data_IF_430293396790
#
_entry.id   IF_430293396790
#
_cell.length_a   1.000
_cell.length_b   1.000
_cell.length_c   1.000
_cell.angle_alpha   90.00
_cell.angle_beta   90.00
_cell.angle_gamma   90.00
#
_symmetry.space_group_name_H-M   'P 1'
#
loop_
_entity.id
_entity.type
_entity.pdbx_description
1 polymer ?
#
# COMPACT_ATOMS: atom_id res chain seq x y z
N UNK A 1 -22.19 15.49 23.47
CA UNK A 1 -21.57 15.47 21.86
C UNK A 1 -19.97 15.42 22.28
N UNK A 2 -19.38 14.37 21.60
CA UNK A 2 -18.19 14.01 21.97
C UNK A 2 -17.52 14.76 20.74
N UNK A 3 -17.02 15.53 20.34
CA UNK A 3 -15.77 16.08 19.51
C UNK A 3 -14.79 15.16 18.73
N UNK A 4 -14.94 15.16 17.99
CA UNK A 4 -13.56 13.86 16.91
C UNK A 4 -12.97 14.77 17.15
N UNK A 5 -11.32 13.96 17.09
CA UNK A 5 -10.08 14.67 16.49
C UNK A 5 -10.50 14.92 14.87
N UNK A 6 -9.81 16.03 15.06
CA UNK A 6 -9.81 16.55 13.54
C UNK A 6 -8.91 15.69 13.16
N UNK A 7 -8.91 14.75 12.12
CA UNK A 7 -7.84 14.26 11.52
C UNK A 7 -7.66 14.98 10.87
N UNK A 8 -6.26 15.85 10.14
CA UNK A 8 -6.47 16.77 9.10
C UNK A 8 -6.47 15.91 7.80
N UNK A 9 -7.33 15.88 7.11
CA UNK A 9 -7.95 15.16 6.17
C UNK A 9 -7.25 15.97 5.19
N UNK A 10 -6.07 15.85 4.88
CA UNK A 10 -5.26 16.69 3.47
C UNK A 10 -6.28 15.72 1.73
N UNK A 11 -7.50 16.42 2.30
CA UNK A 11 -8.35 15.89 1.27
C UNK A 11 -7.51 16.43 -0.46
N UNK A 12 -6.65 16.04 -1.00
CA UNK A 12 -6.10 16.26 -2.37
C UNK A 12 -6.82 15.47 -3.37
N UNK A 13 -7.78 16.31 -4.12
CA UNK A 13 -8.65 15.53 -5.09
C UNK A 13 -8.09 15.84 -6.42
N UNK A 14 -6.81 16.25 -6.66
CA UNK A 14 -5.99 16.01 -7.57
C UNK A 14 -5.07 15.57 -7.52
N UNK A 15 -4.73 14.66 -6.59
CA UNK A 15 -3.31 13.86 -6.28
C UNK A 15 -3.95 12.54 -7.04
N UNK A 16 -2.69 12.42 -8.20
CA UNK A 16 -2.48 11.34 -9.20
C UNK A 16 -1.42 10.42 -8.33
N UNK A 17 -0.56 10.87 -7.56
CA UNK A 17 0.15 9.75 -6.91
C UNK A 17 0.85 10.12 -5.94
N UNK A 18 0.76 9.02 -4.87
CA UNK A 18 1.02 9.01 -3.53
C UNK A 18 1.84 8.05 -3.05
N UNK A 19 3.00 8.53 -2.43
CA UNK A 19 3.43 7.16 -1.41
C UNK A 19 3.48 7.39 -0.15
N UNK A 20 2.97 6.34 0.78
CA UNK A 20 3.45 5.95 2.27
C UNK A 20 4.84 4.98 2.54
N UNK A 21 5.41 5.07 3.16
CA UNK A 21 6.57 3.86 3.14
C UNK A 21 6.47 4.15 4.91
N UNK A 22 6.39 2.81 5.44
CA UNK A 22 6.71 2.51 6.97
C UNK A 22 7.20 1.46 7.11
N UNK A 23 8.19 1.57 8.37
CA UNK A 23 9.27 0.31 8.70
C UNK A 23 9.20 -1.22 8.88
N UNK A 24 7.67 -1.12 7.96
CA UNK A 24 7.66 -2.89 7.93
C UNK A 24 8.22 -4.11 8.79
N UNK A 25 6.94 -4.00 10.14
CA UNK A 25 7.71 -4.89 11.35
C UNK A 25 5.98 -5.58 11.48
N UNK A 26 6.93 -6.87 11.28
CA UNK A 26 5.77 -8.41 10.78
C UNK A 26 4.84 -8.90 12.25
N UNK A 27 5.40 -7.96 12.86
CA UNK A 27 4.41 -7.82 14.75
C UNK A 27 3.66 -6.51 14.91
N UNK A 28 3.40 -5.73 13.98
CA UNK A 28 2.50 -4.46 14.25
C UNK A 28 1.19 -4.88 13.90
N UNK A 29 0.28 -4.45 14.72
CA UNK A 29 -1.48 -4.70 14.82
C UNK A 29 -1.81 -4.31 13.32
N UNK A 30 -3.09 -5.05 12.82
CA UNK A 30 -3.82 -4.53 10.83
C UNK A 30 -4.39 -3.32 11.91
N UNK A 31 -3.73 -2.15 11.07
CA UNK A 31 -4.32 -0.57 10.58
C UNK A 31 -4.71 -0.38 9.69
N UNK A 32 -6.17 -0.58 8.93
CA UNK A 32 -6.83 -0.31 7.73
C UNK A 32 -7.26 1.18 7.90
N UNK A 33 -6.97 1.99 8.89
CA UNK A 33 -7.24 3.69 8.99
C UNK A 33 -6.56 4.31 7.91
N UNK A 34 -5.64 4.01 7.92
CA UNK A 34 -5.00 5.21 6.34
C UNK A 34 -5.82 4.74 5.14
N UNK A 35 -5.89 3.21 4.60
CA UNK A 35 -6.31 2.70 3.82
C UNK A 35 -7.73 3.73 3.56
N UNK A 36 -8.63 3.54 4.65
CA UNK A 36 -9.89 3.93 4.31
C UNK A 36 -9.51 5.48 4.43
N UNK A 37 -8.84 6.53 4.60
CA UNK A 37 -8.85 7.57 4.05
C UNK A 37 -8.37 8.31 3.08
N UNK A 38 -7.43 6.97 2.49
CA UNK A 38 -7.14 7.44 1.05
C UNK A 38 -7.98 7.30 0.09
N UNK A 39 -8.61 5.86 0.53
CA UNK A 39 -10.11 5.74 -0.58
C UNK A 39 -11.21 6.62 -0.16
N UNK A 40 -11.79 7.36 0.83
CA UNK A 40 -12.29 8.36 0.78
C UNK A 40 -12.45 9.58 0.22
N UNK A 41 -10.86 9.91 0.49
CA UNK A 41 -10.33 10.98 -0.39
C UNK A 41 -9.78 11.40 -1.20
N UNK A 42 -9.07 10.34 -1.91
CA UNK A 42 -8.65 10.36 -3.10
C UNK A 42 -8.95 9.58 -4.07
N UNK A 43 -10.33 9.92 -4.88
CA UNK A 43 -10.75 8.58 -5.79
C UNK A 43 -10.17 9.02 -7.75
N UNK A 44 -9.41 10.10 -7.08
CA UNK A 44 -8.48 10.21 -8.80
C UNK A 44 -7.15 9.88 -9.05
N UNK A 45 -6.89 8.78 -7.71
CA UNK A 45 -5.28 8.53 -7.41
C UNK A 45 -4.80 7.12 -8.67
N UNK A 46 -4.14 7.15 -8.94
CA UNK A 46 -3.63 6.98 -10.13
C UNK A 46 -2.61 5.49 -9.79
N UNK A 47 -1.71 6.44 -9.25
CA UNK A 47 -0.42 5.40 -8.55
C UNK A 47 -0.28 5.78 -6.99
N UNK A 48 -0.19 4.45 -6.25
CA UNK A 48 -0.31 4.21 -4.39
C UNK A 48 0.88 3.64 -4.43
N UNK A 49 1.39 4.32 -3.32
CA UNK A 49 3.13 3.17 -2.84
C UNK A 49 2.53 2.85 -1.25
N UNK A 50 2.27 1.97 -0.82
CA UNK A 50 1.87 1.61 0.89
C UNK A 50 3.39 1.15 1.15
N UNK A 51 4.70 1.24 0.97
CA UNK A 51 5.50 -0.33 1.30
C UNK A 51 6.07 -0.02 2.70
N UNK A 52 5.59 -1.38 3.52
CA UNK A 52 5.36 -1.76 4.68
C UNK A 52 4.82 -0.97 5.64
N UNK A 53 3.85 -0.83 4.72
CA UNK A 53 2.11 -0.37 5.68
C UNK A 53 2.07 -1.77 6.29
N UNK A 54 0.86 -1.91 7.67
CA UNK A 54 0.65 -3.10 7.94
C UNK A 54 -0.72 -2.83 7.96
N UNK A 55 -1.13 -3.33 6.66
CA UNK A 55 -3.18 -3.31 6.27
C UNK A 55 -3.06 -4.42 5.89
N UNK A 56 -4.54 -5.34 5.86
CA UNK A 56 -4.55 -6.46 5.55
C UNK A 56 -5.58 -6.49 4.35
N UNK A 57 -6.24 -7.37 3.44
CA UNK A 57 -7.01 -7.69 2.08
C UNK A 57 -8.44 -6.71 2.48
N UNK A 58 -8.80 -6.38 3.51
CA UNK A 58 -9.87 -5.60 4.01
C UNK A 58 -9.49 -3.86 3.57
N UNK A 59 -8.39 -3.46 3.64
CA UNK A 59 -7.33 -2.36 3.81
C UNK A 59 -7.51 -1.84 2.04
N UNK A 60 -7.13 -3.09 1.44
CA UNK A 60 -7.07 -2.88 -0.27
C UNK A 60 -8.13 -3.03 -0.48
N UNK A 61 -9.26 -3.81 -0.34
CA UNK A 61 -10.68 -3.93 -1.01
C UNK A 61 -11.07 -2.57 -0.47
N UNK A 62 -11.15 -1.57 0.28
CA UNK A 62 -11.23 -0.43 0.13
C UNK A 62 -10.62 0.46 -0.45
N UNK A 63 -9.30 0.70 -0.94
CA UNK A 63 -8.30 1.11 -1.94
C UNK A 63 -9.49 0.70 -3.18
N UNK A 64 -9.53 -0.10 -3.38
CA UNK A 64 -10.05 -0.93 -5.04
C UNK A 64 -11.46 -0.27 -5.00
N UNK A 65 -12.26 0.32 -3.54
CA UNK A 65 -13.33 0.16 -4.10
C UNK A 65 -13.73 2.11 -3.98
N UNK A 66 -12.46 2.53 -3.33
CA UNK A 66 -12.39 3.99 -3.22
C UNK A 66 -12.01 4.90 -3.70
N UNK A 67 -10.92 4.15 -5.39
CA UNK A 67 -10.13 4.90 -5.71
C UNK A 67 -10.24 4.05 -7.53
N UNK A 68 -11.41 4.28 -7.91
CA UNK A 68 -12.03 3.63 -9.26
C UNK A 68 -10.56 3.61 -10.70
N UNK A 69 -10.01 5.03 -10.41
CA UNK A 69 -8.78 5.07 -11.58
C UNK A 69 -7.21 4.67 -11.22
N UNK A 70 -6.57 3.33 -9.97
CA UNK A 70 -5.55 3.52 -9.39
C UNK A 70 -5.02 2.37 -10.62
N UNK A 71 -4.08 2.51 -11.15
CA UNK A 71 -3.25 1.94 -11.96
C UNK A 71 -2.18 1.24 -11.38
N UNK A 72 -1.36 1.51 -10.48
CA UNK A 72 -0.40 1.17 -9.73
C UNK A 72 -0.78 1.12 -8.11
N UNK A 73 0.11 -0.03 -7.96
CA UNK A 73 -0.23 -0.80 -6.57
C UNK A 73 1.23 -1.37 -5.77
N UNK A 74 1.82 -0.49 -5.03
CA UNK A 74 2.46 -0.91 -4.60
C UNK A 74 2.69 -1.57 -2.59
N UNK A 75 2.49 -2.73 -2.62
CA UNK A 75 2.35 -3.33 -1.31
C UNK A 75 3.46 -4.00 -1.02
N UNK A 76 4.54 -3.98 -1.19
CA UNK A 76 5.89 -4.99 -0.75
C UNK A 76 6.01 -4.45 0.83
N UNK A 77 6.62 -5.25 1.61
CA UNK A 77 6.35 -5.52 3.14
C UNK A 77 5.33 -5.45 4.02
N UNK A 78 4.25 -5.49 3.13
CA UNK A 78 2.78 -5.28 3.63
C UNK A 78 2.57 -6.36 4.23
N UNK A 79 3.38 -7.45 4.80
CA UNK A 79 3.43 -8.72 5.51
C UNK A 79 2.12 -9.07 5.91
N UNK A 80 1.07 -8.24 6.06
CA UNK A 80 -0.37 -8.65 6.21
C UNK A 80 -1.06 -9.01 5.18
N UNK A 81 -0.96 -8.56 4.09
CA UNK A 81 -1.84 -8.52 3.05
C UNK A 81 -1.77 -10.23 2.45
N UNK A 82 -2.54 -10.88 2.14
CA UNK A 82 -2.59 -12.05 1.41
C UNK A 82 -2.63 -12.45 -0.07
N UNK A 83 -3.58 -11.05 -0.33
CA UNK A 83 -4.14 -11.42 -1.82
C UNK A 83 -4.28 -12.21 -2.17
N UNK A 84 -5.58 -13.21 -2.17
CA UNK A 84 -6.11 -14.62 -2.10
C UNK A 84 -7.58 -14.16 -3.25
N UNK A 85 -8.09 -15.53 -3.72
CA UNK A 85 -9.00 -15.49 -4.29
C UNK A 85 -9.43 -14.35 -5.32
N UNK A 86 -10.52 -14.37 -4.91
CA UNK A 86 -11.42 -13.23 -5.98
C UNK A 86 -10.60 -11.54 -5.77
N UNK A 87 -10.19 -11.34 -4.59
CA UNK A 87 -9.32 -9.71 -4.91
C UNK A 87 -8.10 -10.14 -5.58
N UNK A 88 -7.49 -11.06 -5.13
CA UNK A 88 -5.86 -11.19 -6.77
C UNK A 88 -6.09 -11.05 -7.50
N UNK A 89 -7.54 -11.81 -8.09
CA UNK A 89 -8.30 -11.46 -9.63
C UNK A 89 -8.56 -10.17 -9.46
N UNK A 90 -9.01 -9.76 -8.76
CA UNK A 90 -9.26 -7.97 -9.30
C UNK A 90 -8.36 -7.28 -9.01
N UNK A 91 -7.16 -7.31 -8.56
CA UNK A 91 -6.19 -6.73 -8.77
C UNK A 91 -5.44 -6.74 -10.04
N UNK A 92 -5.23 -8.52 -10.37
CA UNK A 92 -4.84 -8.54 -11.51
C UNK A 92 -5.33 -7.94 -12.94
N UNK A 93 -7.01 -8.17 -12.66
CA UNK A 93 -7.77 -7.21 -13.98
C UNK A 93 -7.91 -5.55 -13.85
N UNK A 94 -7.46 -5.23 -12.73
CA UNK A 94 -7.45 -3.08 -12.39
C UNK A 94 -6.18 -2.70 -12.33
N UNK A 95 -5.35 -3.48 -11.90
CA UNK A 95 -4.34 -2.62 -10.91
C UNK A 95 -3.21 -3.28 -12.23
N UNK A 96 -2.69 -2.60 -13.05
CA UNK A 96 -1.71 -2.81 -14.52
C UNK A 96 -0.07 -3.00 -13.97
N UNK A 97 0.24 -2.24 -12.76
CA UNK A 97 1.48 -2.70 -11.85
C UNK A 97 1.13 -2.59 -10.53
N UNK A 98 0.91 -4.04 -10.06
CA UNK A 98 0.92 -4.09 -8.62
C UNK A 98 2.33 -5.31 -8.33
N UNK A 99 2.59 -4.79 -7.15
CA UNK A 99 4.24 -5.10 -6.31
C UNK A 99 3.84 -5.83 -5.33
N UNK A 100 4.42 -7.04 -5.06
CA UNK A 100 3.03 -8.13 -3.88
C UNK A 100 3.87 -7.95 -3.05
N UNK A 101 2.99 -8.62 -1.45
CA UNK A 101 4.33 -7.97 -0.36
C UNK A 101 5.89 -8.50 -0.35
N UNK A 102 5.62 -9.72 -0.83
CA UNK A 102 6.90 -10.47 -0.76
C UNK A 102 8.09 -10.06 -2.11
N UNK A 103 7.89 -9.00 -2.71
CA UNK A 103 8.90 -9.09 -4.12
C UNK A 103 9.81 -8.39 -3.30
N UNK A 104 11.19 -8.26 -4.19
CA UNK A 104 12.30 -7.56 -3.62
C UNK A 104 12.13 -6.09 -3.73
N UNK A 105 12.50 -5.51 -2.47
CA UNK A 105 12.63 -4.26 -2.73
C UNK A 105 13.91 -3.94 -3.20
N UNK A 106 14.17 -2.60 -3.67
CA UNK A 106 15.57 -2.11 -4.41
C UNK A 106 16.37 -2.09 -3.63
N UNK A 107 16.10 -1.38 -2.17
CA UNK A 107 16.96 -1.73 -1.03
C UNK A 107 17.26 -3.26 -0.66
N UNK A 108 17.06 -4.07 -1.12
CA UNK A 108 16.56 -5.35 -0.74
C UNK A 108 17.81 -5.80 -1.57
N UNK A 109 17.89 -5.56 -2.93
CA UNK A 109 19.05 -5.79 -3.87
C UNK A 109 20.32 -5.25 -3.62
N UNK A 110 20.23 -3.87 -3.13
CA UNK A 110 21.87 -3.13 -3.21
C UNK A 110 22.42 -3.83 -1.73
N UNK A 111 21.48 -4.54 -0.76
CA UNK A 111 21.70 -5.04 0.32
C UNK A 111 22.55 -6.52 0.41
N UNK A 112 21.95 -7.40 -0.87
CA UNK A 112 22.57 -8.44 -0.95
C UNK A 112 23.62 -8.67 -2.08
N UNK A 113 24.03 -6.84 -3.07
CA UNK A 113 25.21 -6.35 -3.88
C UNK A 113 26.45 -6.48 -2.71
N UNK A 114 26.09 -5.56 -1.91
CA UNK A 114 26.96 -5.24 -0.86
C UNK A 114 27.46 -6.19 -0.17
N UNK A 115 26.30 -7.48 0.35
CA UNK A 115 27.06 -8.44 1.43
C UNK A 115 28.06 -9.20 0.10
N UNK A 116 27.47 -9.32 -1.27
CA UNK A 116 28.26 -9.99 -1.88
C UNK A 116 29.99 -9.51 -2.29
N UNK A 117 30.16 -7.91 -2.32
CA UNK A 117 31.10 -7.39 -2.84
C UNK A 117 32.44 -7.78 -1.52
N UNK A 118 31.50 -7.86 -0.34
CA UNK A 118 32.62 -7.38 1.04
C UNK A 118 33.14 -9.24 1.32
N UNK A 119 32.33 -10.05 0.39
CA UNK A 119 33.12 -11.86 0.56
C UNK A 119 33.82 -12.05 -0.31
N UNK A 120 34.54 -11.05 -1.34
CA UNK A 120 35.75 -11.13 -2.22
C UNK A 120 36.88 -10.11 -1.59
#
# INVERSE_FOLDING_TARGET
GGSLPETISISCPLLKSLAFNNGGYRFWAVENSRALAIAENMPNLRHLGLTGNALSDEGVKAILDGCPHLESLDLQQCFQVELQGDLDKRCSEWIKDLRHPFDSTAEDVKYKEKKRNTKK
#
